data_IF_483493269231
#
_entry.id   IF_483493269231
#
_cell.length_a   1.000
_cell.length_b   1.000
_cell.length_c   1.000
_cell.angle_alpha   90.00
_cell.angle_beta   90.00
_cell.angle_gamma   90.00
#
_symmetry.space_group_name_H-M   'P 1'
#
loop_
_entity.id
_entity.type
_entity.pdbx_description
1 polymer ?
#
# COMPACT_ATOMS: atom_id res chain seq x y z
N UNK A 1 1.52 -17.89 9.06
CA UNK A 1 0.98 -16.86 8.85
C UNK A 1 0.22 -16.76 8.15
N UNK A 2 -0.75 -15.89 7.59
CA UNK A 2 -1.59 -16.14 7.07
C UNK A 2 -1.29 -14.80 5.79
N UNK A 3 -1.33 -14.59 4.72
CA UNK A 3 -1.39 -13.50 3.88
C UNK A 3 -3.12 -12.90 3.19
N UNK A 4 -3.06 -11.94 3.33
CA UNK A 4 -4.26 -11.14 2.44
C UNK A 4 -3.94 -9.93 2.00
N UNK A 5 -4.18 -9.68 0.63
CA UNK A 5 -4.02 -8.45 -0.27
C UNK A 5 -4.69 -8.48 -0.79
N UNK A 6 -4.80 -7.27 -1.91
CA UNK A 6 -5.73 -6.51 -2.53
C UNK A 6 -5.07 -5.11 -3.24
N UNK A 7 -5.72 -4.63 -4.43
CA UNK A 7 -5.01 -3.66 -4.82
C UNK A 7 -6.32 -2.96 -5.06
N UNK A 8 -5.74 -1.51 -5.93
CA UNK A 8 -7.09 -0.40 -6.42
C UNK A 8 -7.99 -0.06 -5.78
N UNK A 9 -7.49 0.16 -4.15
CA UNK A 9 -8.63 0.64 -3.51
C UNK A 9 -8.96 2.39 -3.75
N UNK A 10 -8.24 2.85 -4.61
CA UNK A 10 -8.07 4.30 -4.82
C UNK A 10 -8.54 5.38 -3.56
N UNK A 11 -8.16 5.07 -3.04
CA UNK A 11 -8.41 6.11 -1.62
C UNK A 11 -8.38 7.61 -1.93
N UNK A 12 -7.81 7.85 -2.66
CA UNK A 12 -7.37 9.28 -3.68
C UNK A 12 -9.36 9.69 -3.71
N UNK A 13 -9.82 8.96 -4.27
CA UNK A 13 -11.33 8.75 -4.92
C UNK A 13 -11.95 9.05 -3.34
N UNK A 14 -12.53 10.32 -3.09
CA UNK A 14 -13.20 10.39 -1.74
C UNK A 14 -14.37 9.17 -1.87
N UNK A 15 -15.04 8.75 -2.58
CA UNK A 15 -15.99 8.32 -2.51
C UNK A 15 -15.72 6.67 -2.08
N UNK A 16 -14.81 6.36 -2.56
CA UNK A 16 -14.06 4.88 -2.15
C UNK A 16 -13.44 4.97 -0.22
N UNK A 17 -12.75 6.40 -0.30
CA UNK A 17 -12.76 6.90 1.28
C UNK A 17 -13.66 6.76 2.39
N UNK A 18 -14.53 7.11 1.57
CA UNK A 18 -16.16 7.24 2.82
C UNK A 18 -16.93 6.26 2.38
N UNK A 19 -16.76 4.79 1.22
CA UNK A 19 -17.41 3.74 1.55
C UNK A 19 -16.94 2.76 2.31
N UNK A 20 -15.79 3.08 2.56
CA UNK A 20 -14.42 1.66 3.70
C UNK A 20 -14.72 2.43 4.86
N UNK A 21 -15.12 3.60 5.49
CA UNK A 21 -15.08 4.30 6.26
C UNK A 21 -16.09 3.22 7.08
N UNK A 22 -17.09 3.31 6.31
CA UNK A 22 -18.93 2.49 7.05
C UNK A 22 -18.97 1.08 6.44
N UNK A 23 -18.06 0.75 5.44
CA UNK A 23 -17.82 -1.12 5.23
C UNK A 23 -16.55 -1.27 5.39
N UNK A 24 -16.00 -1.72 7.15
CA UNK A 24 -15.04 -2.11 6.77
C UNK A 24 -14.56 -3.80 6.27
N UNK A 25 -13.58 -3.96 5.62
CA UNK A 25 -13.16 -5.03 4.92
C UNK A 25 -12.58 -5.94 5.82
N UNK A 26 -13.26 -7.21 5.10
CA UNK A 26 -12.76 -8.39 6.93
C UNK A 26 -11.29 -8.75 6.76
N UNK A 27 -11.06 -8.59 7.41
CA UNK A 27 -9.56 -9.18 7.88
C UNK A 27 -9.75 -10.65 8.13
N UNK A 28 -8.98 -10.93 7.39
CA UNK A 28 -8.35 -12.45 7.09
C UNK A 28 -7.42 -13.36 6.97
N UNK A 29 -6.16 -12.43 6.95
CA UNK A 29 -5.11 -12.43 7.29
C UNK A 29 -4.02 -11.39 8.49
N UNK A 30 -2.86 -12.05 8.32
CA UNK A 30 -1.90 -11.61 9.82
C UNK A 30 -1.45 -10.10 8.97
N UNK A 31 -0.98 -10.77 8.01
CA UNK A 31 0.04 -9.42 7.00
C UNK A 31 -0.88 -9.08 5.90
N UNK A 32 -0.95 -7.69 5.78
CA UNK A 32 -1.71 -7.55 4.22
C UNK A 32 -0.78 -6.98 3.88
N UNK A 33 -0.95 -6.67 2.42
CA UNK A 33 -0.62 -6.46 1.06
C UNK A 33 -1.32 -5.86 0.50
N UNK A 34 -0.85 -4.44 -0.22
CA UNK A 34 -1.56 -3.48 -0.90
C UNK A 34 -0.43 -3.36 -2.17
N UNK A 35 -1.40 -4.58 -3.03
CA UNK A 35 -0.52 -3.81 -4.54
C UNK A 35 -0.64 -2.88 -5.28
N UNK A 36 -0.58 -1.67 -5.14
CA UNK A 36 -0.50 -0.12 -6.40
C UNK A 36 -1.73 -0.15 -5.98
N UNK A 37 -2.08 1.33 -6.62
CA UNK A 37 -3.16 1.99 -6.52
C UNK A 37 -4.04 2.02 -5.58
N UNK A 38 -3.23 2.48 -4.64
CA UNK A 38 -4.32 2.62 -2.95
C UNK A 38 -4.39 4.11 -2.63
N UNK A 39 -3.57 4.97 -2.92
CA UNK A 39 -3.23 6.08 -2.46
C UNK A 39 -2.43 7.11 -3.12
N UNK A 40 -2.71 8.41 -3.14
CA UNK A 40 -1.37 9.06 -3.66
C UNK A 40 0.00 8.73 -2.39
N UNK A 41 1.49 9.25 -3.23
CA UNK A 41 2.26 9.05 -2.73
C UNK A 41 2.67 10.75 -1.61
N UNK A 42 3.26 10.66 -0.73
CA UNK A 42 3.47 11.75 0.30
C UNK A 42 2.56 12.49 0.61
N UNK A 43 1.38 12.21 0.66
CA UNK A 43 0.05 12.67 0.91
C UNK A 43 0.13 13.06 2.25
N UNK A 44 0.13 14.25 2.82
CA UNK A 44 0.21 14.40 4.12
C UNK A 44 -1.17 14.08 5.15
N UNK A 45 -2.17 13.63 4.53
CA UNK A 45 -3.44 13.47 5.36
C UNK A 45 -3.21 11.93 5.28
N UNK A 46 -2.65 11.06 4.58
CA UNK A 46 -2.27 9.54 4.66
C UNK A 46 -2.66 8.71 6.26
N UNK A 47 -1.32 9.63 6.90
CA UNK A 47 -1.60 8.81 8.16
C UNK A 47 -2.48 9.15 8.91
N UNK A 48 -3.94 10.00 9.15
CA UNK A 48 -4.70 10.15 9.80
C UNK A 48 -5.63 9.50 9.15
N UNK A 49 -6.07 8.74 8.38
CA UNK A 49 -7.23 8.17 7.33
C UNK A 49 -7.47 7.35 8.35
N UNK A 50 -8.84 7.17 8.02
CA UNK A 50 -9.31 6.00 8.98
C UNK A 50 -8.74 4.56 8.10
N UNK A 51 -8.71 4.23 7.25
CA UNK A 51 -7.86 3.32 6.39
C UNK A 51 -7.01 2.53 7.23
N UNK A 52 -6.14 3.80 7.13
CA UNK A 52 -4.76 3.50 7.46
C UNK A 52 -4.80 3.27 9.33
N UNK A 53 -5.87 3.60 10.09
CA UNK A 53 -6.35 3.18 11.28
C UNK A 53 -6.33 1.81 11.26
N UNK A 54 -7.60 1.94 10.51
CA UNK A 54 -8.47 0.22 10.55
C UNK A 54 -7.15 -0.52 10.49
N UNK A 55 -6.41 -0.25 9.17
CA UNK A 55 -5.00 -1.58 8.65
C UNK A 55 -4.18 -1.36 9.92
N UNK A 56 -3.51 -0.17 10.82
CA UNK A 56 -2.80 -0.63 11.60
C UNK A 56 -3.24 -0.99 13.09
N UNK A 57 -4.84 -1.39 13.11
CA UNK A 57 -5.11 -2.06 14.19
C UNK A 57 -5.22 -3.58 13.99
N UNK A 58 -5.71 -3.95 13.02
CA UNK A 58 -6.05 -5.14 12.35
C UNK A 58 -4.96 -5.93 11.86
N UNK A 59 -3.56 -5.15 12.05
CA UNK A 59 -2.66 -6.32 11.04
C UNK A 59 -1.55 -6.23 11.85
N UNK A 60 -0.52 -7.58 11.50
CA UNK A 60 0.73 -7.66 12.07
C UNK A 60 1.84 -6.33 11.29
N UNK A 61 1.50 -6.43 10.14
CA UNK A 61 2.44 -5.60 9.24
C UNK A 61 1.49 -5.58 7.99
N UNK A 62 1.56 -4.02 7.06
CA UNK A 62 0.95 -3.89 6.50
C UNK A 62 1.77 -3.30 5.10
N UNK A 63 2.12 -4.07 3.96
CA UNK A 63 3.15 -3.69 2.79
C UNK A 63 2.78 -3.18 1.94
N UNK A 64 3.01 -2.11 1.48
CA UNK A 64 2.50 -1.30 0.35
C UNK A 64 3.22 -1.08 -0.95
N UNK A 65 2.73 -1.80 -2.07
CA UNK A 65 3.88 -1.35 -3.18
C UNK A 65 3.02 -0.36 -4.03
N UNK A 66 4.00 0.53 -4.45
CA UNK A 66 2.91 1.57 -5.36
C UNK A 66 3.23 1.01 -6.69
N UNK A 67 1.47 1.76 -6.98
CA UNK A 67 1.15 1.68 -8.91
C UNK A 67 1.23 2.83 -9.33
N UNK A 68 0.93 2.50 -9.99
CA UNK A 68 0.62 4.28 -11.04
C UNK A 68 0.20 5.89 -10.39
N UNK A 69 -0.94 4.75 -9.95
CA UNK A 69 -1.69 6.70 -8.96
C UNK A 69 -0.90 6.76 -8.06
N UNK A 70 -0.05 5.98 -7.06
CA UNK A 70 1.02 6.33 -6.12
C UNK A 70 1.66 7.92 -7.08
N UNK A 71 1.95 7.78 -8.30
CA UNK A 71 2.86 8.62 -8.47
C UNK A 71 2.27 9.92 -8.89
N UNK A 72 1.02 10.12 -9.51
CA UNK A 72 -0.02 10.70 -10.22
C UNK A 72 0.91 12.77 -9.98
N UNK A 73 0.44 12.89 -8.53
CA UNK A 73 0.77 14.46 -8.07
C UNK A 73 1.82 14.58 -7.92
N UNK A 74 3.07 13.66 -7.67
CA UNK A 74 4.68 13.89 -7.46
C UNK A 74 5.52 13.39 -8.75
N UNK A 75 4.68 13.23 -9.85
CA UNK A 75 5.19 12.49 -11.23
C UNK A 75 6.33 12.28 -11.38
N UNK A 76 7.63 12.25 -10.60
CA UNK A 76 8.86 12.13 -10.39
C UNK A 76 9.22 10.66 -10.40
N UNK A 77 9.76 10.63 -11.63
CA UNK A 77 9.64 9.20 -12.45
C UNK A 77 10.57 8.71 -12.05
N UNK A 78 11.58 9.74 -11.19
CA UNK A 78 13.38 9.14 -10.97
C UNK A 78 12.80 8.21 -9.71
N UNK A 79 11.98 8.56 -8.97
CA UNK A 79 11.41 7.25 -7.78
C UNK A 79 11.20 6.51 -8.04
N UNK A 80 10.48 5.77 -9.09
CA UNK A 80 10.06 4.76 -9.74
C UNK A 80 10.96 3.74 -10.06
N UNK A 81 12.29 3.92 -9.93
CA UNK A 81 13.72 3.57 -10.48
C UNK A 81 14.44 3.37 -9.11
N UNK A 82 14.21 3.88 -8.25
CA UNK A 82 14.93 3.74 -6.28
C UNK A 82 14.26 3.02 -5.91
N UNK A 83 15.22 2.52 -4.49
CA UNK A 83 14.80 2.12 -3.64
C UNK A 83 14.27 2.94 -2.37
N UNK A 84 12.96 3.00 -1.64
CA UNK A 84 12.47 3.50 -0.79
C UNK A 84 11.71 3.36 0.19
N UNK A 85 11.11 3.64 1.03
CA UNK A 85 10.57 3.39 2.42
C UNK A 85 9.89 4.45 2.72
N UNK A 86 8.57 4.34 3.12
CA UNK A 86 7.48 5.55 3.71
C UNK A 86 6.70 5.01 4.58
N UNK A 87 6.98 4.62 5.72
CA UNK A 87 5.79 4.89 7.07
C UNK A 87 4.67 5.38 6.92
N UNK A 88 3.83 5.35 6.85
CA UNK A 88 2.63 5.89 7.44
C UNK A 88 2.17 5.29 9.09
N UNK A 89 3.09 4.34 9.35
CA UNK A 89 2.62 3.91 10.87
C UNK A 89 3.77 3.29 11.33
N UNK A 90 3.92 2.61 12.09
CA UNK A 90 4.86 1.80 13.09
C UNK A 90 4.82 0.79 12.01
N UNK A 91 3.76 -0.60 11.79
CA UNK A 91 3.20 -1.42 10.65
C UNK A 91 2.95 -1.07 9.59
N UNK A 92 2.67 0.13 9.14
CA UNK A 92 1.99 0.47 7.55
C UNK A 92 3.21 1.08 7.31
N UNK A 93 3.40 0.43 6.25
CA UNK A 93 4.16 1.47 5.01
C UNK A 93 4.66 1.18 3.53
N UNK A 94 4.84 1.68 2.83
CA UNK A 94 5.12 1.50 1.61
C UNK A 94 6.40 1.54 1.56
N UNK A 95 6.74 0.10 0.31
CA UNK A 95 8.21 -0.14 -0.18
C UNK A 95 8.33 -0.27 -1.48
N UNK A 96 9.56 0.53 -2.21
CA UNK A 96 10.33 0.37 -3.25
C UNK A 96 11.01 -0.80 -3.57
N UNK A 97 11.11 -1.23 -4.05
CA UNK A 97 12.45 -2.10 -4.50
C UNK A 97 12.91 -2.83 -2.81
N UNK A 98 12.30 -2.87 -1.97
CA UNK A 98 12.75 -3.78 -0.86
C UNK A 98 12.14 -4.95 -1.07
N UNK A 99 12.83 -5.98 -0.12
CA UNK A 99 12.97 -6.87 1.07
C UNK A 99 12.55 -6.66 2.12
N UNK A 100 10.86 -7.82 2.69
CA UNK A 100 10.84 -7.58 4.02
C UNK A 100 10.61 -8.98 4.71
N UNK A 101 11.27 -9.16 5.34
CA UNK A 101 11.56 -10.71 5.96
C UNK A 101 10.61 -10.58 6.86
N UNK A 102 9.42 -11.41 7.35
CA UNK A 102 8.93 -11.51 8.48
C UNK A 102 8.30 -13.32 8.87
N UNK A 103 9.20 -13.35 9.85
CA UNK A 103 8.69 -15.00 10.22
C UNK A 103 9.79 -15.37 8.88
N UNK A 104 9.31 -16.80 8.22
CA UNK A 104 10.06 -17.58 7.46
C UNK A 104 9.96 -16.99 5.76
N UNK A 105 9.26 -15.99 5.58
CA UNK A 105 8.47 -15.58 4.32
C UNK A 105 9.34 -14.02 4.21
N UNK A 106 9.69 -13.65 3.02
CA UNK A 106 10.13 -12.86 2.59
C UNK A 106 9.77 -12.58 1.28
N UNK A 107 9.56 -11.16 1.08
CA UNK A 107 8.70 -10.19 0.51
C UNK A 107 9.58 -9.00 -0.46
N UNK A 108 9.06 -9.54 -1.69
CA UNK A 108 10.18 -8.83 -2.63
C UNK A 108 8.74 -7.61 -2.90
N UNK A 109 9.08 -6.51 -2.67
CA UNK A 109 8.16 -5.26 -3.02
C UNK A 109 8.84 -4.54 -4.03
N UNK A 110 8.37 -4.68 -5.37
CA UNK A 110 8.77 -3.80 -6.45
C UNK A 110 7.97 -3.29 -7.28
N UNK A 111 7.92 -2.34 -7.59
CA UNK A 111 6.74 -1.57 -8.64
C UNK A 111 7.05 -2.23 -9.72
N UNK A 112 5.75 -2.23 -9.83
CA UNK A 112 5.13 -3.31 -11.24
C UNK A 112 4.74 -2.18 -12.24
N UNK A 113 5.43 -1.82 -12.97
CA UNK A 113 5.05 -0.75 -14.19
C UNK A 113 3.78 -1.76 -15.15
N UNK A 114 2.76 -1.91 -14.59
CA UNK A 114 1.77 -2.39 -15.32
C UNK A 114 2.19 -3.53 -15.87
N UNK A 115 1.61 -5.14 -15.66
CA UNK A 115 1.99 -6.16 -16.05
C UNK A 115 1.84 -6.14 -17.85
N UNK A 116 0.78 -5.76 -18.06
CA UNK A 116 0.14 -4.79 -19.53
C UNK A 116 1.18 -4.90 -20.57
N UNK A 117 1.83 -4.08 -20.07
CA UNK A 117 3.36 -3.35 -20.48
C UNK A 117 4.17 -4.33 -21.09
N UNK A 118 4.21 -5.32 -20.39
CA UNK A 118 5.17 -6.48 -21.10
C UNK A 118 4.92 -6.67 -22.00
N UNK A 119 3.54 -6.73 -22.51
CA UNK A 119 3.83 -7.15 -24.03
C UNK A 119 3.52 -6.93 -25.30
#
# INVERSE_FOLDING_TARGET
>A
MRIQYMSDLHLEFQENSRYLRYNELPVTGDVLVLAGDIFYLKDKTAPVMNFWKWAFKNYRQVLIVPGNHEYYNYSDVMERGFQWKWMLRENVGYYQNQAVRIDDTDFVLKYALGAHQSE
#
